data_IF_284067746845
#
_entry.id   IF_284067746845
#
_cell.length_a   1.000
_cell.length_b   1.000
_cell.length_c   1.000
_cell.angle_alpha   90.00
_cell.angle_beta   90.00
_cell.angle_gamma   90.00
#
_symmetry.space_group_name_H-M   'P 1'
#
loop_
_entity.id
_entity.type
_entity.pdbx_description
1 polymer ?
#
# COMPACT_ATOMS: atom_id res chain seq x y z
N UNK A 1 -20.06 3.65 -21.22
CA UNK A 1 -19.53 4.40 -21.68
C UNK A 1 -19.01 5.12 -20.24
N UNK A 2 -18.23 4.66 -19.56
CA UNK A 2 -17.47 5.29 -18.72
C UNK A 2 -16.57 6.73 -18.53
N UNK A 3 -17.79 7.76 -18.50
CA UNK A 3 -17.04 8.93 -18.41
C UNK A 3 -15.34 9.35 -17.20
N UNK A 4 -14.63 9.41 -18.27
CA UNK A 4 -12.90 9.97 -17.59
C UNK A 4 -13.36 11.03 -15.90
N UNK A 5 -13.56 10.73 -15.09
CA UNK A 5 -13.51 11.14 -14.06
C UNK A 5 -12.03 12.07 -14.06
N UNK A 6 -12.63 13.41 -13.77
CA UNK A 6 -11.72 14.92 -13.83
C UNK A 6 -10.75 15.02 -12.97
N UNK A 7 -9.83 14.37 -13.10
CA UNK A 7 -8.73 14.45 -11.70
C UNK A 7 -8.01 16.00 -12.08
N UNK A 8 -8.60 16.63 -10.80
CA UNK A 8 -8.09 18.09 -10.34
C UNK A 8 -6.44 18.13 -10.12
N UNK A 9 -6.40 19.37 -10.01
CA UNK A 9 -4.79 20.22 -10.22
C UNK A 9 -3.61 19.60 -9.00
N UNK A 10 -4.54 18.69 -7.80
CA UNK A 10 -4.09 18.19 -6.63
C UNK A 10 -2.76 17.04 -6.91
N UNK A 11 -1.53 17.03 -6.75
CA UNK A 11 -1.38 15.94 -6.78
C UNK A 11 -1.12 14.33 -6.68
N UNK A 12 -1.88 14.07 -4.92
CA UNK A 12 -2.80 13.51 -4.68
C UNK A 12 -3.71 13.82 -3.73
N UNK A 13 -4.59 13.12 -3.78
CA UNK A 13 -6.45 13.28 -3.66
C UNK A 13 -5.98 12.21 -2.91
N UNK A 14 -6.37 12.57 -1.67
CA UNK A 14 -7.30 11.46 -0.76
C UNK A 14 -8.72 11.58 -0.52
N UNK A 15 -9.42 10.45 -0.39
CA UNK A 15 -11.11 9.77 -0.80
C UNK A 15 -11.26 9.13 0.06
N UNK A 16 -12.25 9.46 1.83
CA UNK A 16 -12.57 8.31 1.91
C UNK A 16 -13.97 7.84 1.48
N UNK A 17 -14.20 6.96 1.80
CA UNK A 17 -15.05 5.45 1.21
C UNK A 17 -15.89 5.42 2.38
N UNK A 18 -17.17 6.03 2.38
CA UNK A 18 -17.87 5.87 4.02
C UNK A 18 -17.42 5.94 5.58
N UNK A 19 -16.34 7.20 5.73
CA UNK A 19 -15.42 7.62 6.07
C UNK A 19 -16.06 7.49 7.79
N UNK A 20 -17.07 7.85 8.25
CA UNK A 20 -17.89 7.01 9.46
C UNK A 20 -17.54 5.64 9.60
N UNK A 21 -17.83 5.11 8.65
CA UNK A 21 -17.93 3.61 8.91
C UNK A 21 -16.60 3.17 9.22
N UNK A 22 -15.57 3.52 7.90
CA UNK A 22 -14.08 3.10 8.35
C UNK A 22 -13.42 3.50 9.54
N UNK A 23 -13.85 4.90 9.88
CA UNK A 23 -12.84 5.58 10.94
C UNK A 23 -13.50 4.89 12.45
N UNK A 24 -15.32 4.51 12.24
CA UNK A 24 -15.15 3.58 13.34
C UNK A 24 -14.74 2.17 13.72
N UNK A 25 -14.31 1.51 12.60
CA UNK A 25 -13.68 -0.36 12.66
C UNK A 25 -12.66 -0.05 12.42
N UNK A 26 -11.71 0.88 12.33
CA UNK A 26 -10.31 1.50 12.82
C UNK A 26 -9.85 1.38 14.10
N UNK A 27 -11.07 2.69 14.21
CA UNK A 27 -10.75 2.69 16.14
C UNK A 27 -11.30 1.60 16.44
N UNK A 28 -12.02 1.11 16.42
CA UNK A 28 -12.66 -0.42 17.26
C UNK A 28 -11.43 -1.56 16.90
N UNK A 29 -10.87 -1.56 16.15
CA UNK A 29 -10.02 -2.52 15.45
C UNK A 29 -8.65 -2.07 16.47
N UNK A 30 -8.61 -0.56 16.37
CA UNK A 30 -7.00 -0.52 17.03
C UNK A 30 -7.13 -0.42 18.86
N UNK A 31 -8.06 -0.36 19.59
CA UNK A 31 -8.48 -0.55 20.65
C UNK A 31 -8.97 -2.01 21.03
N UNK A 32 -9.06 -2.86 20.22
CA UNK A 32 -9.01 -4.22 20.76
C UNK A 32 -7.93 -5.05 20.48
N UNK A 33 -6.74 -4.47 19.67
CA UNK A 33 -5.74 -4.19 19.16
C UNK A 33 -4.40 -4.55 20.50
N UNK A 34 -4.55 -5.50 21.61
CA UNK A 34 -3.99 -5.85 22.67
C UNK A 34 -2.17 -6.16 22.68
N UNK A 35 -2.35 -7.12 21.24
CA UNK A 35 -1.04 -7.64 20.44
C UNK A 35 0.03 -6.71 19.75
N UNK A 36 -1.07 -5.54 19.05
CA UNK A 36 -0.25 -4.46 17.69
C UNK A 36 0.04 -5.18 16.77
N UNK A 37 -0.74 -5.93 16.27
CA UNK A 37 -1.06 -7.07 15.13
C UNK A 37 -1.46 -5.83 13.86
N UNK A 38 -2.42 -5.46 14.62
CA UNK A 38 -3.33 -4.28 13.66
C UNK A 38 -2.25 -3.05 13.06
N UNK A 39 -1.64 -2.59 14.46
CA UNK A 39 -1.00 -1.16 14.10
C UNK A 39 -0.06 -1.47 13.11
N UNK A 40 0.67 -2.45 14.00
CA UNK A 40 2.05 -2.83 12.37
C UNK A 40 1.42 -3.67 11.16
N UNK A 41 0.68 -4.13 10.86
CA UNK A 41 -0.19 -4.20 9.85
C UNK A 41 -0.52 -2.99 8.95
N UNK A 42 -1.09 -2.31 10.15
CA UNK A 42 -1.39 -0.87 9.28
C UNK A 42 -0.40 -0.09 8.86
N UNK A 43 0.60 -0.18 9.30
CA UNK A 43 2.00 0.72 9.24
C UNK A 43 2.61 -0.09 7.84
N UNK A 44 2.36 -1.23 7.61
CA UNK A 44 2.87 -2.26 6.34
C UNK A 44 2.64 -2.00 5.25
N UNK A 45 1.07 -1.95 5.53
CA UNK A 45 0.35 -1.34 4.45
C UNK A 45 0.52 -0.07 3.90
N UNK A 46 0.92 0.95 4.92
CA UNK A 46 0.75 2.64 4.61
C UNK A 46 2.27 2.32 3.70
N UNK A 47 3.46 1.69 4.70
CA UNK A 47 4.77 1.60 4.04
C UNK A 47 4.71 0.91 2.33
N UNK A 48 3.56 0.50 2.36
CA UNK A 48 3.38 -0.59 0.60
C UNK A 48 3.25 0.08 -0.45
N UNK A 49 1.69 1.04 0.13
CA UNK A 49 1.26 2.58 -0.35
C UNK A 49 2.34 3.44 -0.83
N UNK A 50 3.22 4.12 0.13
CA UNK A 50 4.38 5.02 -0.06
C UNK A 50 4.76 4.55 -1.53
N UNK A 51 5.17 3.02 -1.24
CA UNK A 51 6.20 2.52 -2.40
C UNK A 51 5.30 2.64 -3.76
N UNK A 52 4.12 2.40 -4.22
CA UNK A 52 3.41 3.04 -5.38
C UNK A 52 3.38 4.63 -5.04
N UNK A 53 3.41 5.09 -4.26
CA UNK A 53 3.17 6.85 -4.65
C UNK A 53 4.87 7.42 -5.10
N UNK A 54 5.64 7.02 -4.38
CA UNK A 54 6.95 7.15 -4.85
C UNK A 54 7.30 6.86 -6.44
N UNK A 55 6.86 5.15 -6.97
CA UNK A 55 6.95 4.73 -8.08
C UNK A 55 5.92 5.88 -8.98
N UNK A 56 4.92 6.21 -8.73
CA UNK A 56 3.97 6.84 -9.75
C UNK A 56 4.50 8.38 -9.61
N UNK A 57 5.34 9.24 -8.63
CA UNK A 57 5.80 10.13 -8.51
C UNK A 57 6.89 10.40 -9.73
N UNK A 58 7.31 9.00 -9.95
CA UNK A 58 8.68 9.37 -10.92
C UNK A 58 8.58 8.84 -11.77
N UNK A 59 7.48 7.94 -12.55
CA UNK A 59 7.55 7.20 -13.53
C UNK A 59 6.14 7.81 -13.97
N UNK A 60 5.47 8.65 -13.77
CA UNK A 60 3.54 9.21 -13.98
C UNK A 60 3.89 10.61 -13.98
N UNK A 61 4.10 11.01 -12.72
CA UNK A 61 4.15 12.32 -12.75
C UNK A 61 2.76 13.35 -13.36
N UNK A 62 1.87 12.31 -12.76
CA UNK A 62 0.36 12.80 -13.27
C UNK A 62 -0.35 12.85 -11.65
N UNK A 63 -1.52 13.53 -11.58
CA UNK A 63 -2.48 13.47 -10.16
C UNK A 63 -3.12 12.14 -9.74
N UNK A 64 -2.87 11.49 -8.61
CA UNK A 64 -3.43 10.64 -8.75
C UNK A 64 -4.77 10.23 -7.43
N UNK A 65 -5.67 9.61 -7.13
CA UNK A 65 -6.40 9.51 -5.81
C UNK A 65 -6.12 7.87 -5.15
N UNK A 66 -6.03 8.10 -4.08
CA UNK A 66 -5.53 6.83 -3.03
C UNK A 66 -7.06 7.15 -2.33
N UNK A 67 -7.78 6.04 -2.84
CA UNK A 67 -9.19 5.80 -1.65
C UNK A 67 -8.82 5.20 -0.48
N UNK A 68 -9.49 5.64 0.69
CA UNK A 68 -9.74 4.36 1.94
C UNK A 68 -10.58 4.50 2.21
N UNK A 69 -11.24 2.69 2.13
CA UNK A 69 -12.09 2.25 2.33
C UNK A 69 -11.89 1.46 3.24
N UNK A 70 -13.09 0.59 4.13
CA UNK A 70 -13.20 -0.64 5.06
C UNK A 70 -12.65 -1.77 4.64
N UNK A 71 -12.39 -1.81 3.62
CA UNK A 71 -11.57 -3.09 2.82
C UNK A 71 -10.55 -2.60 2.55
N UNK A 72 -9.56 -1.51 3.20
CA UNK A 72 -8.58 -1.03 2.56
C UNK A 72 -8.15 -0.20 1.96
N UNK A 73 -6.59 0.32 1.63
CA UNK A 73 -5.93 1.50 0.40
C UNK A 73 -6.49 0.81 -0.90
N UNK A 74 -6.60 1.94 -1.61
CA UNK A 74 -7.26 1.55 -3.11
C UNK A 74 -6.74 3.08 -4.20
N UNK A 75 -5.17 2.80 -4.71
CA UNK A 75 -5.12 3.26 -5.68
C UNK A 75 -5.62 3.78 -7.04
N UNK A 76 -6.22 4.84 -6.93
CA UNK A 76 -7.33 4.91 -8.30
C UNK A 76 -6.69 5.87 -9.30
N UNK A 77 -6.36 4.94 -10.71
CA UNK A 77 -5.06 5.94 -11.87
C UNK A 77 -6.56 6.80 -12.55
N UNK A 78 -6.51 8.01 -12.42
CA UNK A 78 -7.52 9.05 -13.04
C UNK A 78 -7.24 9.10 -14.63
N UNK A 79 -7.76 7.87 -15.23
CA UNK A 79 -7.73 7.86 -16.65
C UNK A 79 -7.06 7.78 -17.59
N UNK A 80 -5.49 7.24 -16.79
CA UNK A 80 -4.13 7.21 -17.50
C UNK A 80 -4.07 5.63 -18.00
N UNK A 81 -4.03 5.46 -19.19
CA UNK A 81 -3.66 4.47 -19.73
C UNK A 81 -2.22 4.45 -20.05
N UNK A 82 -1.07 3.10 -19.09
CA UNK A 82 0.25 3.21 -18.73
C UNK A 82 0.65 2.17 -20.31
N UNK A 83 1.92 2.17 -20.55
CA UNK A 83 2.43 0.83 -21.59
C UNK A 83 2.37 -0.40 -20.14
N UNK A 84 2.32 -1.67 -21.35
CA UNK A 84 2.76 -2.14 -19.90
C UNK A 84 4.02 -2.59 -19.14
N UNK A 85 4.93 -2.18 -19.48
CA UNK A 85 5.74 -2.00 -18.80
C UNK A 85 6.29 -1.47 -17.38
N UNK A 86 5.67 0.07 -17.65
CA UNK A 86 5.67 1.43 -16.57
C UNK A 86 4.19 0.21 -15.47
N UNK A 87 3.25 -0.47 -16.22
CA UNK A 87 2.06 -0.89 -15.10
C UNK A 87 2.19 -1.82 -14.25
N UNK A 88 3.74 -2.63 -14.58
CA UNK A 88 4.36 -3.80 -14.00
C UNK A 88 5.31 -3.35 -13.25
N UNK A 89 6.32 -2.30 -13.22
CA UNK A 89 7.03 -1.74 -12.68
C UNK A 89 6.12 -0.77 -11.63
N UNK A 90 5.13 -0.17 -11.66
CA UNK A 90 4.46 0.14 -10.44
C UNK A 90 3.50 -0.37 -9.81
N UNK A 91 3.29 -1.89 -10.10
CA UNK A 91 2.43 -3.06 -9.13
C UNK A 91 3.85 -3.36 -8.49
N UNK A 92 4.80 -3.51 -8.78
CA UNK A 92 6.27 -4.32 -8.62
C UNK A 92 6.61 -3.11 -7.20
N UNK A 93 6.59 -1.71 -7.29
CA UNK A 93 7.25 -0.53 -6.40
C UNK A 93 6.41 -0.95 -5.11
N UNK A 94 5.24 -1.28 -4.67
CA UNK A 94 5.03 -1.91 -3.30
C UNK A 94 4.91 -3.26 -2.82
N UNK A 95 4.96 -4.01 -3.31
CA UNK A 95 5.55 -5.10 -2.63
C UNK A 95 7.02 -5.28 -2.81
N UNK A 96 8.20 -4.30 -3.35
CA UNK A 96 9.34 -3.92 -3.43
C UNK A 96 9.46 -3.28 -1.88
N UNK A 97 8.39 -2.16 -1.77
CA UNK A 97 8.65 -1.62 -0.32
C UNK A 97 8.44 -2.39 0.45
N UNK A 98 7.97 -3.19 0.72
CA UNK A 98 7.72 -3.98 2.28
C UNK A 98 9.06 -4.96 2.04
N UNK A 99 9.74 -5.32 1.21
CA UNK A 99 11.06 -6.13 1.56
C UNK A 99 11.72 -5.42 1.44
N UNK A 100 11.90 -4.16 1.00
CA UNK A 100 12.83 -3.12 1.77
C UNK A 100 12.57 -2.65 3.08
N UNK A 101 11.51 -2.56 3.18
CA UNK A 101 11.47 -2.52 4.99
C UNK A 101 11.03 -3.68 5.60
N UNK A 102 11.08 -4.68 5.31
CA UNK A 102 11.58 -5.63 6.01
C UNK A 102 13.02 -6.15 6.42
N UNK A 103 13.32 -6.04 5.55
CA UNK A 103 15.10 -5.90 5.50
C UNK A 103 15.82 -4.85 6.11
N UNK A 104 15.60 -3.65 6.20
CA UNK A 104 15.81 -2.58 6.24
C UNK A 104 15.81 -2.82 8.07
N UNK A 105 14.51 -2.93 8.32
CA UNK A 105 14.10 -3.18 9.77
C UNK A 105 15.31 -4.67 10.50
N UNK A 106 14.99 -5.27 10.11
CA UNK A 106 16.17 -6.35 10.61
C UNK A 106 17.45 -6.06 10.74
N UNK A 107 17.71 -5.31 9.49
CA UNK A 107 19.40 -4.76 9.79
C UNK A 107 19.65 -3.67 11.01
N UNK A 108 18.69 -2.74 10.93
CA UNK A 108 18.41 -2.31 12.05
C UNK A 108 18.20 -2.55 13.01
N UNK A 109 18.20 -3.83 13.57
CA UNK A 109 17.86 -4.40 14.79
C UNK A 109 19.18 -5.38 15.03
N UNK A 110 19.60 -5.67 14.15
CA UNK A 110 21.02 -6.48 14.18
C UNK A 110 22.03 -5.49 14.62
N UNK A 111 21.98 -3.82 14.47
CA UNK A 111 23.03 -2.79 14.83
C UNK A 111 22.53 -2.31 16.34
N UNK A 112 21.19 -1.80 16.46
CA UNK A 112 20.38 -1.33 17.03
C UNK A 112 19.92 -2.30 18.36
N UNK A 113 19.85 -3.90 18.46
CA UNK A 113 19.07 -4.63 19.47
C UNK A 113 17.94 -4.63 18.98
N UNK A 114 17.56 -6.18 19.33
CA UNK A 114 16.02 -6.40 18.92
C UNK A 114 15.13 -5.95 19.55
N UNK A 115 13.86 -5.46 19.05
CA UNK A 115 12.70 -4.76 19.63
C UNK A 115 11.40 -5.27 19.51
N UNK A 116 10.42 -5.75 19.79
CA UNK A 116 9.32 -6.14 19.87
C UNK A 116 8.71 -5.81 18.75
N UNK A 117 8.41 -4.24 18.45
CA UNK A 117 8.11 -3.59 17.56
C UNK A 117 8.41 -3.91 16.52
N UNK A 118 9.50 -3.97 16.22
CA UNK A 118 10.68 -4.23 14.69
C UNK A 118 10.13 -5.68 14.18
N UNK A 119 10.21 -6.42 15.12
CA UNK A 119 9.61 -7.89 14.94
C UNK A 119 8.58 -8.06 14.26
N UNK A 120 7.37 -7.61 14.59
CA UNK A 120 6.08 -7.44 14.07
C UNK A 120 6.05 -6.38 12.69
N UNK A 121 6.69 -5.32 12.55
CA UNK A 121 6.91 -4.74 11.40
C UNK A 121 7.50 -5.50 10.25
N UNK A 122 8.56 -5.91 10.94
CA UNK A 122 9.43 -6.46 9.44
C UNK A 122 8.62 -8.15 9.04
N UNK A 123 7.74 -8.82 9.71
CA UNK A 123 7.36 -9.98 9.68
C UNK A 123 5.90 -9.43 8.78
N UNK A 124 4.96 -8.41 9.57
CA UNK A 124 3.97 -7.59 8.77
C UNK A 124 4.29 -7.41 7.27
N UNK A 125 5.34 -6.62 6.95
CA UNK A 125 5.76 -6.66 5.62
C UNK A 125 6.06 -7.53 4.50
N UNK A 126 7.18 -8.49 5.22
CA UNK A 126 7.36 -9.97 4.63
C UNK A 126 6.52 -10.55 4.06
N UNK A 127 4.81 -10.62 4.89
CA UNK A 127 3.64 -11.01 4.63
C UNK A 127 2.89 -10.14 3.92
N UNK A 128 2.78 -9.76 4.04
CA UNK A 128 2.12 -8.23 3.03
C UNK A 128 2.74 -7.92 1.66
N UNK A 129 4.03 -7.72 1.74
CA UNK A 129 4.85 -8.31 0.01
C UNK A 129 4.74 -9.48 -0.28
N UNK A 130 4.03 -10.70 -0.12
CA UNK A 130 4.04 -12.06 -0.45
C UNK A 130 3.06 -11.66 -0.67
N UNK A 131 1.90 -11.76 -0.08
CA UNK A 131 0.60 -11.77 -0.25
C UNK A 131 0.18 -10.98 -1.64
N UNK A 132 0.56 -9.86 -2.03
CA UNK A 132 0.46 -8.81 -2.62
C UNK A 132 1.07 -9.34 -4.18
N UNK A 133 2.51 -10.45 -4.01
CA UNK A 133 2.91 -10.91 -5.14
C UNK A 133 2.13 -12.01 -5.76
N UNK A 134 0.85 -12.50 -5.47
CA UNK A 134 -0.02 -13.61 -5.76
C UNK A 134 -0.73 -13.28 -6.89
N UNK A 135 -0.91 -13.58 -8.08
CA UNK A 135 -1.67 -13.53 -9.19
C UNK A 135 -3.48 -13.37 -9.04
N UNK A 136 -3.66 -12.57 -7.82
CA UNK A 136 -4.83 -12.76 -7.43
C UNK A 136 -6.28 -11.45 -7.74
N UNK A 137 -7.36 -11.45 -8.08
CA UNK A 137 -7.46 -10.08 -8.37
C UNK A 137 -7.76 -9.42 -7.07
N UNK A 138 -7.32 -7.69 -7.18
CA UNK A 138 -7.24 -7.02 -6.67
C UNK A 138 -5.95 -6.29 -5.91
N UNK A 139 -5.17 -7.61 -6.59
CA UNK A 139 -3.32 -7.68 -5.43
C UNK A 139 -2.75 -7.37 -7.14
N UNK A 140 -1.22 -6.58 -6.55
CA UNK A 140 -0.37 -6.28 -7.44
C UNK A 140 -0.01 -7.09 -8.57
N UNK A 141 -0.01 -8.23 -7.90
CA UNK A 141 0.89 -9.84 -8.66
C UNK A 141 -0.57 -9.81 -10.37
N UNK A 142 -1.26 -9.87 -10.10
CA UNK A 142 -2.24 -9.90 -11.02
C UNK A 142 -2.05 -9.10 -12.37
N UNK A 143 -1.27 -7.53 -12.11
CA UNK A 143 -1.04 -6.66 -12.61
C UNK A 143 0.56 -6.95 -13.54
N UNK A 144 1.30 -7.53 -12.44
CA UNK A 144 2.69 -8.03 -12.29
C UNK A 144 2.92 -8.99 -13.65
N UNK A 145 2.02 -9.95 -13.51
CA UNK A 145 2.04 -11.44 -14.05
C UNK A 145 1.08 -11.21 -15.44
N UNK A 146 0.45 -9.67 -15.25
CA UNK A 146 -0.26 -9.78 -16.69
C UNK A 146 -1.82 -10.38 -17.09
N UNK A 147 -2.20 -11.01 -16.29
CA UNK A 147 -3.88 -11.01 -15.91
C UNK A 147 -4.44 -10.16 -15.57
#
# INVERSE_FOLDING_TARGET
MIRPKRCGRLPVRLRLRAPAATLFLLALGLMADGTGVLRWGLAAALWHETGHLLAWAVLVRRPMQLELSPAGFCLSMCGVVLPPWRERLLAAAGPAANFIGCIGTLVWMDAAGYRYAGCWFAAANLLLGAFHLLPLPGFDGARLWGR
#
